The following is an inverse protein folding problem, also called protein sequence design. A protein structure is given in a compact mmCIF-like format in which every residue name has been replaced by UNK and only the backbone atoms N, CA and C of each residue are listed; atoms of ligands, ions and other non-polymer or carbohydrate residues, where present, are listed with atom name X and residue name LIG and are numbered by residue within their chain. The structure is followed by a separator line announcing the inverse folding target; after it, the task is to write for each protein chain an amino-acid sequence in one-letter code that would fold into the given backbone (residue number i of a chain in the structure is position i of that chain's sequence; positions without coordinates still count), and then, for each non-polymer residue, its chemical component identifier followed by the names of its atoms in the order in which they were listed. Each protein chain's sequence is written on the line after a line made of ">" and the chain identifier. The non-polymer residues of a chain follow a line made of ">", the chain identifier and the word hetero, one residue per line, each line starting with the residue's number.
data_IF_201879118998
#
_entry.id   IF_201879118998
#
_cell.length_a   1.000
_cell.length_b   1.000
_cell.length_c   1.000
_cell.angle_alpha   90.00
_cell.angle_beta   90.00
_cell.angle_gamma   90.00
#
_symmetry.space_group_name_H-M   'P 1'
#
loop_
_entity.id
_entity.type
_entity.pdbx_description
1 polymer ?
#
# COMPACT_ATOMS: atom_id res chain seq x y z
N UNK A 1 59.60 -7.17 56.90
CA UNK A 1 59.99 -5.97 55.78
C UNK A 1 59.18 -6.81 54.64
N UNK A 2 58.39 -5.97 53.82
CA UNK A 2 57.63 -5.34 52.88
C UNK A 2 57.98 -6.46 51.56
N UNK A 3 57.61 -6.33 50.15
CA UNK A 3 55.98 -5.87 50.77
C UNK A 3 55.35 -6.85 49.43
N UNK A 4 54.07 -7.53 49.48
CA UNK A 4 53.03 -8.12 48.56
C UNK A 4 53.15 -6.97 47.28
N UNK A 5 53.02 -7.78 46.58
CA UNK A 5 52.81 -7.58 45.19
C UNK A 5 51.47 -7.62 44.70
N UNK A 6 51.02 -6.62 44.56
CA UNK A 6 49.38 -6.72 44.25
C UNK A 6 49.17 -6.29 42.98
N UNK A 7 49.05 -7.58 41.73
CA UNK A 7 48.94 -7.51 40.11
C UNK A 7 47.40 -7.21 40.21
N UNK A 8 47.18 -5.73 40.10
CA UNK A 8 45.92 -5.50 39.12
C UNK A 8 45.44 -5.87 38.03
N UNK A 9 44.70 -6.86 37.80
CA UNK A 9 44.50 -7.45 36.80
C UNK A 9 42.97 -6.06 36.15
N UNK A 10 43.77 -5.19 35.22
CA UNK A 10 42.76 -3.92 34.64
C UNK A 10 42.37 -5.13 33.62
N UNK A 11 41.28 -5.62 33.66
CA UNK A 11 39.75 -6.07 33.10
C UNK A 11 39.51 -5.09 31.93
N UNK A 12 40.30 -4.65 30.87
CA UNK A 12 39.65 -3.90 30.00
C UNK A 12 38.39 -4.70 28.95
N UNK A 13 37.29 -4.61 29.84
CA UNK A 13 36.09 -4.68 28.77
C UNK A 13 36.26 -3.56 27.53
N UNK A 14 36.63 -3.88 26.84
CA UNK A 14 36.60 -3.22 25.53
C UNK A 14 34.80 -3.70 25.15
N UNK A 15 34.04 -2.79 25.25
CA UNK A 15 32.68 -2.54 25.15
C UNK A 15 32.68 -2.48 23.22
N UNK A 16 32.69 -3.67 23.02
CA UNK A 16 31.78 -3.92 21.66
C UNK A 16 30.64 -3.07 21.32
N UNK A 17 30.77 -1.82 21.46
CA UNK A 17 29.24 -0.87 21.04
C UNK A 17 29.34 -1.73 19.37
N UNK A 18 28.28 -2.57 19.37
CA UNK A 18 27.48 -2.65 18.41
C UNK A 18 27.21 -1.63 17.44
N UNK A 19 27.55 -1.40 15.95
CA UNK A 19 27.15 -0.37 15.02
C UNK A 19 25.80 0.00 14.94
N UNK A 20 25.17 1.11 15.38
CA UNK A 20 24.28 1.45 15.27
C UNK A 20 23.50 2.02 14.49
N UNK A 21 22.62 0.91 13.61
CA UNK A 21 21.79 1.39 12.48
C UNK A 21 20.39 1.73 13.35
N UNK A 22 20.16 3.08 12.83
CA UNK A 22 18.80 3.55 13.67
C UNK A 22 17.91 3.85 12.12
N UNK A 23 16.77 3.20 11.87
CA UNK A 23 16.06 3.72 11.11
C UNK A 23 14.20 4.39 12.09
N UNK A 24 14.16 5.53 11.47
CA UNK A 24 13.12 6.17 12.07
C UNK A 24 12.14 7.36 10.32
N UNK A 25 11.05 7.58 11.26
CA UNK A 25 9.99 7.95 9.91
C UNK A 25 9.70 9.01 10.10
N UNK A 26 9.26 9.97 9.55
CA UNK A 26 8.29 11.01 9.84
C UNK A 26 6.90 11.34 8.53
N UNK A 27 5.89 11.29 8.95
CA UNK A 27 4.98 12.04 8.07
C UNK A 27 5.85 13.04 7.25
N UNK A 28 5.15 12.63 5.69
CA UNK A 28 5.52 13.73 4.94
C UNK A 28 4.23 14.08 3.99
N UNK A 29 4.56 14.95 2.94
CA UNK A 29 3.78 14.80 1.61
C UNK A 29 4.16 14.89 0.17
N UNK A 30 4.09 14.28 -0.55
CA UNK A 30 4.45 14.85 -1.30
C UNK A 30 3.99 16.25 -2.34
N UNK A 31 4.59 16.78 -3.35
CA UNK A 31 4.36 18.70 -4.00
C UNK A 31 4.89 17.74 -4.83
N UNK A 32 3.83 17.44 -6.22
CA UNK A 32 4.41 17.57 -7.53
C UNK A 32 4.24 18.93 -8.40
N UNK A 33 5.61 19.69 -8.79
CA UNK A 33 5.05 20.60 -9.70
C UNK A 33 5.35 19.99 -10.99
N UNK A 34 4.47 20.39 -12.09
CA UNK A 34 4.84 20.40 -13.45
C UNK A 34 4.86 21.82 -14.06
N UNK A 35 6.32 21.77 -14.89
CA UNK A 35 6.32 23.17 -15.63
C UNK A 35 6.10 22.91 -17.36
N UNK A 36 4.85 22.85 -17.81
CA UNK A 36 4.75 22.46 -19.01
C UNK A 36 6.12 23.25 -20.27
N UNK A 37 6.52 22.54 -21.26
CA UNK A 37 6.94 23.09 -22.79
C UNK A 37 6.47 23.38 -23.80
N UNK A 38 5.97 24.33 -23.60
CA UNK A 38 5.23 24.90 -24.82
C UNK A 38 5.48 25.45 -26.04
N UNK A 39 5.83 24.20 -26.93
CA UNK A 39 6.36 24.43 -28.78
C UNK A 39 5.33 25.09 -29.30
N UNK A 40 5.38 26.10 -29.68
CA UNK A 40 4.88 26.92 -30.86
C UNK A 40 5.17 26.77 -32.47
N UNK A 41 4.94 26.01 -33.14
CA UNK A 41 5.56 26.15 -34.68
C UNK A 41 3.85 26.07 -35.63
N UNK A 42 4.31 27.04 -37.25
CA UNK A 42 3.33 26.96 -37.85
C UNK A 42 3.63 25.76 -38.45
N UNK A 43 2.07 25.63 -39.20
CA UNK A 43 2.28 23.86 -39.82
C UNK A 43 0.88 24.94 -40.65
N UNK A 44 1.41 24.47 -42.07
CA UNK A 44 0.16 24.41 -43.30
C UNK A 44 -0.99 23.32 -43.22
N UNK A 45 -1.63 23.30 -43.77
CA UNK A 45 -2.57 22.10 -44.05
C UNK A 45 -2.14 20.89 -44.34
N UNK A 46 -1.08 20.84 -45.62
CA UNK A 46 -0.50 19.74 -45.66
C UNK A 46 0.57 18.86 -44.90
N UNK A 47 0.45 19.64 -43.87
CA UNK A 47 1.63 19.11 -42.27
C UNK A 47 3.31 19.81 -42.37
N UNK A 48 3.34 20.63 -43.48
CA UNK A 48 4.80 21.13 -43.74
C UNK A 48 4.20 22.54 -42.51
N UNK A 49 6.18 22.36 -41.84
CA UNK A 49 6.32 22.76 -40.90
C UNK A 49 7.05 24.42 -41.70
N UNK A 50 6.64 25.81 -40.93
CA UNK A 50 7.35 26.96 -40.98
C UNK A 50 8.39 27.43 -40.10
N UNK A 51 9.34 27.69 -40.20
CA UNK A 51 10.21 28.38 -39.52
C UNK A 51 10.78 27.39 -38.40
N UNK A 52 11.45 28.03 -37.30
CA UNK A 52 12.09 27.61 -36.14
C UNK A 52 11.06 27.34 -35.13
N UNK A 53 10.58 26.35 -34.79
CA UNK A 53 10.16 26.33 -33.17
C UNK A 53 10.63 27.25 -32.38
N UNK A 54 9.03 28.01 -31.88
CA UNK A 54 8.90 28.96 -30.41
C UNK A 54 9.06 27.83 -29.23
N UNK A 55 10.12 27.58 -28.55
CA UNK A 55 10.30 26.93 -27.25
C UNK A 55 9.44 27.81 -26.07
N UNK A 56 8.34 27.89 -25.09
CA UNK A 56 7.91 28.68 -23.88
C UNK A 56 8.09 27.82 -22.90
N UNK A 57 8.60 28.62 -21.68
CA UNK A 57 7.93 27.57 -20.54
C UNK A 57 6.44 28.42 -20.01
N UNK A 58 5.56 27.39 -19.80
CA UNK A 58 4.52 27.26 -19.66
C UNK A 58 4.20 27.95 -18.01
N UNK A 59 2.97 28.39 -17.29
CA UNK A 59 2.93 28.49 -16.05
C UNK A 59 2.99 27.41 -15.29
N UNK A 60 3.55 27.25 -14.22
CA UNK A 60 4.16 25.52 -12.90
C UNK A 60 2.64 25.51 -12.66
N UNK A 61 2.10 24.09 -12.55
CA UNK A 61 0.85 23.73 -12.24
C UNK A 61 1.40 22.80 -11.31
N UNK A 62 0.81 22.86 -10.05
CA UNK A 62 0.88 22.04 -8.54
C UNK A 62 -0.24 20.46 -8.64
N UNK A 63 0.38 19.71 -8.48
CA UNK A 63 -0.75 18.58 -8.38
C UNK A 63 -0.94 18.52 -6.36
N UNK A 64 -2.24 18.07 -6.68
CA UNK A 64 -2.70 18.19 -4.66
C UNK A 64 -1.58 17.02 -4.07
N UNK A 65 -0.93 17.44 -2.70
CA UNK A 65 -0.71 16.91 -2.22
C UNK A 65 -0.93 15.35 -1.85
N UNK A 66 0.05 14.55 -2.19
CA UNK A 66 -0.53 13.32 -1.92
C UNK A 66 0.45 12.90 -0.38
N UNK A 67 -0.23 12.06 0.59
CA UNK A 67 0.30 11.58 2.10
C UNK A 67 1.80 10.42 1.55
N UNK A 68 3.17 10.89 2.46
CA UNK A 68 3.91 9.80 2.05
C UNK A 68 4.79 9.28 3.82
N UNK A 69 5.29 8.82 3.67
CA UNK A 69 6.39 8.61 5.16
C UNK A 69 8.05 9.11 4.29
N UNK A 70 8.82 9.68 5.18
CA UNK A 70 9.99 9.75 5.03
C UNK A 70 10.91 8.66 6.02
N UNK A 71 11.22 7.96 5.45
CA UNK A 71 12.57 6.86 5.90
C UNK A 71 13.64 7.75 6.09
N UNK A 72 14.34 7.42 7.40
CA UNK A 72 16.00 8.08 7.67
C UNK A 72 16.92 7.00 8.39
N UNK A 73 17.27 6.62 6.99
CA UNK A 73 18.52 5.42 7.87
C UNK A 73 19.68 6.68 8.39
N UNK A 74 19.83 6.04 9.60
CA UNK A 74 21.39 6.57 10.42
C UNK A 74 22.09 4.88 10.41
N UNK A 75 23.56 5.66 10.22
CA UNK A 75 24.11 4.64 10.86
C UNK A 75 25.92 5.49 11.10
N UNK A 76 26.60 5.09 12.26
CA UNK A 76 27.84 5.58 12.60
C UNK A 76 29.07 5.13 11.39
N UNK A 77 28.16 4.57 10.55
CA UNK A 77 28.88 4.25 9.18
C UNK A 77 28.47 5.36 8.38
N UNK A 78 29.68 5.17 7.03
CA UNK A 78 30.04 6.17 5.93
C UNK A 78 28.72 5.97 4.99
N UNK A 79 27.33 6.20 4.90
CA UNK A 79 26.39 5.61 4.40
C UNK A 79 26.90 6.16 2.46
N UNK A 80 27.41 6.80 2.50
CA UNK A 80 27.88 6.96 1.12
C UNK A 80 28.68 5.83 0.25
N UNK A 81 29.83 5.33 1.15
CA UNK A 81 30.38 4.28 0.92
C UNK A 81 29.82 2.84 1.37
N UNK A 82 28.49 2.48 1.70
CA UNK A 82 27.61 1.36 2.13
C UNK A 82 26.24 1.33 0.79
N UNK A 83 25.98 -0.02 0.93
CA UNK A 83 24.78 -0.26 0.26
C UNK A 83 23.52 -0.46 0.73
N UNK A 84 22.96 0.84 0.56
CA UNK A 84 21.83 0.51 1.56
C UNK A 84 20.60 -0.53 1.03
N UNK A 85 19.74 -1.20 0.74
CA UNK A 85 19.12 -2.06 0.45
C UNK A 85 16.95 -2.12 1.09
N UNK A 86 16.43 -2.10 0.89
CA UNK A 86 15.30 -1.28 1.53
C UNK A 86 14.27 -2.14 0.72
N UNK A 87 13.65 -3.48 0.98
CA UNK A 87 12.88 -4.22 0.85
C UNK A 87 11.43 -4.31 1.26
N UNK A 88 10.10 -3.96 0.47
CA UNK A 88 8.67 -3.98 1.00
C UNK A 88 8.09 -5.42 0.21
N UNK A 89 7.20 -5.46 0.30
CA UNK A 89 6.62 -6.29 -0.83
C UNK A 89 4.96 -5.23 -0.95
N UNK A 90 4.41 -4.30 -0.43
CA UNK A 90 3.34 -3.87 -0.58
C UNK A 90 3.44 -2.48 -1.14
N UNK A 91 4.97 -2.05 -0.79
CA UNK A 91 4.92 -0.62 -1.82
C UNK A 91 6.51 -0.14 -1.98
N UNK A 92 6.45 0.67 -2.79
CA UNK A 92 7.60 0.93 -3.96
C UNK A 92 8.06 1.83 -2.77
N UNK A 93 9.86 2.09 -2.50
CA UNK A 93 10.26 2.97 -1.28
C UNK A 93 11.20 3.51 -2.49
N UNK A 94 11.47 4.84 -2.92
CA UNK A 94 12.39 5.46 -3.49
C UNK A 94 13.39 6.51 -3.18
N UNK A 95 14.29 6.52 -3.31
CA UNK A 95 15.36 7.33 -2.49
C UNK A 95 15.14 8.78 -2.88
N UNK A 96 15.37 9.53 -2.19
CA UNK A 96 15.61 11.26 -2.34
C UNK A 96 16.64 11.51 -2.42
N UNK A 97 17.53 11.45 -1.20
CA UNK A 97 18.88 11.63 -0.89
C UNK A 97 19.31 10.32 0.16
N UNK A 98 20.77 10.94 0.65
CA UNK A 98 21.49 9.75 0.54
C UNK A 98 21.24 9.15 2.34
N UNK A 99 20.73 8.12 2.80
CA UNK A 99 20.00 7.83 4.26
C UNK A 99 18.61 8.71 3.97
N UNK A 100 17.72 9.04 2.93
CA UNK A 100 16.51 9.64 3.17
C UNK A 100 15.58 8.80 1.64
N UNK A 101 14.68 8.11 2.21
CA UNK A 101 13.61 7.26 1.16
C UNK A 101 12.31 7.92 1.22
N UNK A 102 11.48 7.98 0.36
CA UNK A 102 9.87 7.85 0.26
C UNK A 102 9.75 6.92 0.19
N UNK A 103 8.18 6.59 0.75
CA UNK A 103 6.95 5.66 0.74
C UNK A 103 5.96 6.39 0.54
N UNK A 104 5.44 6.29 -0.95
CA UNK A 104 4.12 7.18 -1.12
C UNK A 104 2.83 6.33 -1.11
N UNK A 105 2.93 5.15 -1.47
CA UNK A 105 1.37 3.84 -1.45
C UNK A 105 1.12 4.09 -0.20
N UNK A 106 -0.23 4.24 -0.41
CA UNK A 106 -1.29 3.98 0.60
C UNK A 106 -1.48 2.66 1.65
N UNK A 107 -1.62 2.90 3.08
CA UNK A 107 -1.65 1.84 3.41
C UNK A 107 -0.27 1.58 4.59
N UNK A 108 -0.64 0.27 5.42
CA UNK A 108 0.17 0.00 6.22
C UNK A 108 1.47 -0.69 5.81
N UNK A 109 3.02 -0.73 5.54
CA UNK A 109 3.39 -1.12 4.93
C UNK A 109 4.58 -1.80 6.25
N UNK A 110 5.29 -2.71 6.16
CA UNK A 110 6.84 -3.29 6.67
C UNK A 110 8.54 -3.03 5.46
N UNK A 111 9.04 -2.63 5.89
CA UNK A 111 10.78 -2.30 5.23
C UNK A 111 11.46 -3.16 6.24
N UNK A 112 12.10 -3.61 5.55
CA UNK A 112 13.28 -4.54 5.92
C UNK A 112 14.50 -3.24 5.35
N UNK A 113 15.26 -3.33 6.25
CA UNK A 113 16.97 -2.22 5.58
C UNK A 113 17.52 -2.80 6.14
N UNK A 114 18.49 -2.71 5.03
CA UNK A 114 19.61 -4.00 5.34
C UNK A 114 20.93 -2.53 4.99
N UNK A 115 21.69 -2.41 5.71
CA UNK A 115 22.92 -1.89 5.42
C UNK A 115 24.31 -2.51 5.35
N UNK A 116 24.60 -2.41 4.39
CA UNK A 116 26.10 -3.76 4.09
C UNK A 116 27.46 -2.39 3.77
N UNK A 117 27.84 -2.36 4.80
CA UNK A 117 29.64 -1.59 4.53
C UNK A 117 30.72 -2.45 4.27
N UNK A 118 31.30 -1.92 3.57
CA UNK A 118 32.79 -3.01 3.04
C UNK A 118 33.84 -2.99 4.01
N UNK A 119 34.15 -2.17 4.65
CA UNK A 119 35.80 -2.11 5.54
C UNK A 119 35.53 -1.74 6.97
N UNK A 120 34.89 -2.68 7.87
CA UNK A 120 35.04 -4.25 8.10
C UNK A 120 34.05 -4.15 7.22
N UNK A 121 33.75 -5.87 6.54
CA UNK A 121 32.51 -5.99 5.65
C UNK A 121 31.44 -6.70 6.97
N UNK A 122 30.12 -5.27 7.07
CA UNK A 122 29.17 -6.16 8.00
C UNK A 122 28.17 -5.63 7.78
N UNK A 123 27.05 -6.50 7.96
CA UNK A 123 25.66 -6.32 7.93
C UNK A 123 24.70 -6.20 8.77
N UNK A 124 24.06 -4.90 8.80
CA UNK A 124 23.41 -4.35 9.47
C UNK A 124 21.86 -4.53 9.11
N UNK A 125 20.61 -5.03 10.51
CA UNK A 125 19.43 -5.10 9.74
C UNK A 125 18.40 -4.88 10.72
N UNK A 126 17.47 -4.03 10.09
CA UNK A 126 16.14 -3.22 10.79
C UNK A 126 14.90 -3.27 10.44
N UNK A 127 13.80 -3.88 10.86
CA UNK A 127 12.92 -3.80 10.21
C UNK A 127 11.74 -2.60 10.91
N UNK A 128 11.07 -1.79 10.07
CA UNK A 128 10.41 -0.70 10.17
C UNK A 128 9.10 -0.60 9.67
N UNK A 129 7.98 -0.78 10.44
CA UNK A 129 6.42 -0.32 10.37
C UNK A 129 6.01 0.85 10.36
N UNK A 130 5.42 0.96 9.29
CA UNK A 130 5.13 2.70 8.33
C UNK A 130 3.81 2.88 8.03
N UNK A 131 3.04 3.76 7.80
CA UNK A 131 1.70 3.38 7.79
C UNK A 131 1.41 5.44 6.90
N UNK A 132 1.19 5.30 6.06
CA UNK A 132 0.96 6.18 5.23
C UNK A 132 -0.63 6.24 4.75
N UNK A 133 -1.07 7.61 4.44
CA UNK A 133 -2.16 8.43 4.68
C UNK A 133 -3.40 7.69 5.49
N UNK A 134 -2.92 7.06 6.60
CA UNK A 134 -3.65 7.40 8.23
C UNK A 134 -3.51 8.45 8.50
N UNK A 135 -3.89 9.58 8.67
CA UNK A 135 -3.67 10.86 9.89
C UNK A 135 -4.38 9.87 10.76
N UNK A 136 -4.22 9.48 12.37
CA UNK A 136 -5.15 9.49 13.15
C UNK A 136 -6.12 10.54 13.64
N UNK A 137 -7.48 10.32 13.01
CA UNK A 137 -8.44 11.21 13.62
C UNK A 137 -8.12 11.80 14.51
N UNK A 138 -7.53 13.87 14.65
CA UNK A 138 -7.15 14.12 16.02
C UNK A 138 -8.55 14.56 16.74
N UNK A 139 -8.27 13.93 18.01
CA UNK A 139 -9.10 14.72 18.93
C UNK A 139 -10.71 13.85 19.18
N UNK A 140 -10.70 12.90 20.01
CA UNK A 140 -11.78 12.86 20.91
C UNK A 140 -12.04 14.37 21.49
N UNK A 141 -13.40 14.58 21.56
CA UNK A 141 -13.69 16.19 21.41
C UNK A 141 -14.14 15.84 23.51
N UNK A 142 -13.41 16.81 24.04
CA UNK A 142 -13.48 16.71 25.42
C UNK A 142 -15.28 16.24 26.18
N UNK A 143 -15.79 15.65 27.36
CA UNK A 143 -17.13 15.22 27.26
C UNK A 143 -17.93 16.12 27.14
N UNK A 144 -18.55 16.45 26.31
CA UNK A 144 -19.75 17.25 26.34
C UNK A 144 -21.17 16.44 26.59
N UNK A 145 -21.81 17.15 27.41
CA UNK A 145 -22.95 16.36 28.21
C UNK A 145 -23.91 15.84 26.79
N UNK A 146 -24.07 14.04 27.14
CA UNK A 146 -24.51 13.32 25.72
C UNK A 146 -25.30 14.11 25.20
N UNK A 147 -24.92 14.36 23.60
CA UNK A 147 -26.08 14.63 22.85
C UNK A 147 -26.72 13.45 22.76
N UNK A 148 -28.54 13.19 22.36
CA UNK A 148 -29.34 12.02 22.56
C UNK A 148 -28.93 10.64 21.18
N UNK A 149 -28.76 10.39 21.84
CA UNK A 149 -28.21 8.92 20.91
C UNK A 149 -28.93 8.72 19.14
N UNK A 150 -28.12 9.58 18.58
CA UNK A 150 -28.89 9.75 17.15
C UNK A 150 -29.04 7.87 16.34
N UNK A 151 -29.98 7.71 15.98
CA UNK A 151 -30.40 6.53 15.91
C UNK A 151 -29.71 5.51 15.42
N UNK A 152 -29.34 4.56 15.90
CA UNK A 152 -28.39 3.29 14.84
C UNK A 152 -28.62 3.36 13.22
N UNK A 153 -27.68 3.39 12.63
CA UNK A 153 -27.47 3.09 11.02
C UNK A 153 -28.78 2.35 11.08
N UNK A 154 -30.12 2.45 10.62
CA UNK A 154 -31.25 1.12 10.55
C UNK A 154 -30.54 -0.08 9.51
N UNK A 155 -30.60 -1.46 10.71
CA UNK A 155 -29.85 -2.26 9.80
C UNK A 155 -30.05 -2.37 8.55
N UNK A 156 -28.93 -2.58 7.50
CA UNK A 156 -29.04 -2.76 6.25
C UNK A 156 -29.92 -4.35 5.72
N UNK A 157 -31.32 -3.79 5.32
CA UNK A 157 -32.22 -5.01 5.57
C UNK A 157 -31.63 -5.82 4.54
N UNK A 158 -31.38 -7.12 5.60
CA UNK A 158 -30.23 -8.06 4.94
C UNK A 158 -31.14 -8.87 3.73
N UNK A 159 -32.41 -8.79 3.58
CA UNK A 159 -33.85 -8.59 2.31
C UNK A 159 -32.95 -8.25 0.45
N UNK A 160 -31.95 -7.11 0.56
CA UNK A 160 -32.07 -6.55 -0.41
C UNK A 160 -30.63 -6.77 -1.19
N UNK A 161 -30.21 -7.66 -0.61
CA UNK A 161 -28.67 -8.67 -1.54
C UNK A 161 -28.96 -9.35 -2.78
N UNK A 162 -30.07 -10.03 -2.78
CA UNK A 162 -30.38 -11.02 -3.93
C UNK A 162 -29.89 -10.07 -5.32
N UNK A 163 -29.05 -10.97 -6.33
CA UNK A 163 -28.42 -11.27 -7.61
C UNK A 163 -27.27 -10.26 -7.19
N UNK A 164 -26.83 -10.11 -5.92
CA UNK A 164 -25.04 -9.77 -5.95
C UNK A 164 -24.20 -10.18 -6.75
N UNK A 165 -23.36 -9.59 -7.38
CA UNK A 165 -22.28 -9.89 -7.66
C UNK A 165 -20.63 -10.61 -7.07
N UNK A 166 -20.47 -11.66 -7.09
CA UNK A 166 -19.37 -11.46 -6.38
C UNK A 166 -18.33 -11.67 -7.19
N UNK A 167 -17.13 -10.35 -7.75
CA UNK A 167 -16.31 -10.38 -8.58
C UNK A 167 -15.15 -11.01 -7.65
N UNK A 168 -14.30 -11.26 -8.63
CA UNK A 168 -13.06 -12.29 -8.08
C UNK A 168 -12.13 -11.69 -9.03
N UNK A 169 -11.22 -10.37 -8.59
CA UNK A 169 -10.25 -9.91 -9.69
C UNK A 169 -8.92 -10.28 -9.31
N UNK A 170 -8.45 -11.15 -10.19
CA UNK A 170 -6.87 -11.78 -10.23
C UNK A 170 -6.09 -11.08 -11.13
N UNK A 171 -4.76 -11.92 -11.09
CA UNK A 171 -3.51 -11.56 -12.04
C UNK A 171 -3.25 -12.56 -12.19
N UNK A 172 -3.28 -13.54 -13.29
CA UNK A 172 -2.30 -14.99 -13.70
C UNK A 172 -1.06 -15.11 -12.82
N UNK A 173 -0.30 -14.24 -12.80
CA UNK A 173 1.02 -14.46 -12.22
C UNK A 173 0.75 -14.02 -10.89
N UNK A 174 0.09 -14.16 -10.16
CA UNK A 174 0.29 -13.51 -8.62
C UNK A 174 -0.88 -14.77 -8.50
N UNK A 175 -1.09 -15.60 -8.81
CA UNK A 175 -2.22 -16.42 -8.84
C UNK A 175 -1.65 -17.76 -8.08
N UNK A 176 -1.65 -17.96 -6.56
CA UNK A 176 -1.50 -18.91 -5.53
C UNK A 176 -2.35 -20.19 -6.19
N UNK A 177 -2.03 -22.07 -5.97
CA UNK A 177 -2.40 -22.86 -6.25
C UNK A 177 -3.74 -22.90 -5.33
N UNK A 178 -3.80 -22.72 -4.47
CA UNK A 178 -5.43 -22.70 -3.89
C UNK A 178 -6.48 -21.50 -4.33
N UNK A 179 -5.54 -20.47 -5.03
CA UNK A 179 -6.64 -19.62 -5.82
C UNK A 179 -7.15 -20.60 -6.99
N UNK A 180 -5.94 -21.14 -7.53
CA UNK A 180 -6.56 -21.64 -8.55
C UNK A 180 -7.26 -23.49 -8.67
N UNK A 181 -7.26 -23.52 -7.12
CA UNK A 181 -7.91 -24.58 -7.07
C UNK A 181 -9.54 -24.14 -7.11
N UNK A 182 -9.63 -23.10 -5.87
CA UNK A 182 -10.61 -22.73 -5.60
C UNK A 182 -11.48 -22.27 -6.97
N UNK A 183 -11.07 -21.41 -7.73
CA UNK A 183 -11.29 -21.03 -9.24
C UNK A 183 -12.04 -21.89 -10.22
N UNK A 184 -11.58 -23.35 -9.72
CA UNK A 184 -11.99 -24.31 -10.29
C UNK A 184 -12.74 -25.19 -10.40
N UNK A 185 -13.16 -24.77 -9.05
CA UNK A 185 -14.37 -25.76 -7.77
C UNK A 185 -15.82 -25.23 -8.01
N UNK A 186 -16.29 -26.11 -9.44
CA UNK A 186 -17.11 -26.04 -9.98
C UNK A 186 -18.70 -26.07 -9.11
N UNK A 187 -18.58 -26.95 -8.46
CA UNK A 187 -19.69 -27.48 -7.50
C UNK A 187 -19.35 -26.35 -6.42
N UNK A 188 -18.84 -25.74 -5.89
CA UNK A 188 -18.73 -24.77 -4.97
C UNK A 188 -19.52 -23.54 -5.22
N UNK A 189 -18.78 -22.64 -7.02
CA UNK A 189 -19.35 -21.79 -7.25
C UNK A 189 -20.88 -22.26 -7.92
N UNK A 190 -21.48 -22.99 -8.27
CA UNK A 190 -22.84 -23.50 -8.39
C UNK A 190 -23.48 -23.39 -6.95
N UNK A 191 -22.83 -23.40 -5.91
CA UNK A 191 -24.26 -23.45 -4.73
C UNK A 191 -23.76 -22.09 -4.41
N UNK A 192 -22.88 -21.44 -4.22
CA UNK A 192 -22.83 -19.75 -4.91
C UNK A 192 -24.10 -19.16 -5.39
N UNK A 193 -24.39 -19.65 -6.84
CA UNK A 193 -25.70 -19.53 -7.70
C UNK A 193 -26.31 -19.56 -7.34
N UNK A 194 -26.68 -21.23 -6.26
CA UNK A 194 -27.67 -21.22 -6.00
C UNK A 194 -28.36 -20.94 -4.98
N UNK A 195 -27.54 -20.45 -4.03
CA UNK A 195 -27.76 -18.91 -3.26
C UNK A 195 -28.63 -17.81 -3.91
N UNK A 196 -28.57 -17.74 -4.76
CA UNK A 196 -28.96 -16.40 -5.65
C UNK A 196 -28.31 -15.10 -6.15
N UNK A 197 -26.96 -15.47 -5.99
CA UNK A 197 -25.37 -14.59 -5.98
C UNK A 197 -25.13 -15.53 -7.22
N UNK A 198 -24.36 -14.09 -8.10
CA UNK A 198 -23.68 -14.18 -9.59
C UNK A 198 -22.29 -14.36 -9.09
N UNK A 199 -21.25 -15.18 -9.19
CA UNK A 199 -19.92 -15.14 -9.30
C UNK A 199 -19.68 -14.48 -10.13
N UNK A 200 -18.11 -14.07 -10.71
CA UNK A 200 -17.65 -13.80 -12.33
C UNK A 200 -16.36 -13.64 -11.42
N UNK A 201 -15.53 -14.59 -11.92
CA UNK A 201 -14.08 -14.32 -11.82
C UNK A 201 -13.76 -13.36 -13.21
N UNK A 202 -12.58 -12.39 -12.94
CA UNK A 202 -11.88 -11.51 -13.77
C UNK A 202 -10.48 -11.47 -13.73
N UNK A 203 -9.72 -11.59 -15.29
CA UNK A 203 -8.41 -11.04 -15.17
C UNK A 203 -8.42 -9.66 -14.87
N UNK A 204 -7.89 -8.86 -14.19
CA UNK A 204 -7.44 -7.66 -13.80
C UNK A 204 -7.16 -6.66 -15.34
N UNK A 205 -6.69 -7.46 -16.53
CA UNK A 205 -6.18 -6.64 -17.21
C UNK A 205 -8.04 -6.75 -18.36
N UNK A 206 -9.19 -7.83 -18.06
CA UNK A 206 -10.10 -7.72 -18.17
C UNK A 206 -10.91 -5.92 -18.36
N UNK A 207 -11.99 -5.63 -19.64
CA UNK A 207 -12.87 -4.64 -19.24
C UNK A 207 -13.61 -4.91 -18.73
N UNK A 208 -14.22 -5.36 -18.05
CA UNK A 208 -15.13 -5.75 -17.14
C UNK A 208 -14.81 -5.56 -15.33
N UNK A 209 -13.45 -5.85 -15.15
CA UNK A 209 -12.43 -5.32 -14.02
C UNK A 209 -12.19 -3.65 -14.34
N UNK A 210 -11.81 -3.24 -15.02
CA UNK A 210 -11.78 -1.59 -15.07
C UNK A 210 -12.35 -0.85 -14.53
N UNK A 211 -13.30 -0.76 -13.86
CA UNK A 211 -14.28 0.35 -12.70
C UNK A 211 -13.71 -0.03 -11.51
N UNK A 212 -13.01 -1.91 -11.24
CA UNK A 212 -12.88 -1.65 -10.08
C UNK A 212 -11.55 -2.11 -9.43
N UNK A 213 -10.72 -1.34 -11.14
CA UNK A 213 -9.04 -1.74 -10.62
C UNK A 213 -8.55 -1.24 -9.25
N UNK A 214 -8.99 0.12 -8.94
CA UNK A 214 -8.61 0.97 -8.17
C UNK A 214 -9.16 0.67 -6.53
N UNK A 215 -10.36 -0.27 -6.49
CA UNK A 215 -10.49 -0.97 -5.15
C UNK A 215 -9.69 -1.98 -5.00
N UNK A 216 -9.43 -2.86 -6.27
CA UNK A 216 -8.32 -4.22 -6.43
C UNK A 216 -7.06 -3.83 -5.99
N UNK A 217 -6.46 -2.49 -6.69
CA UNK A 217 -5.04 -2.33 -6.10
C UNK A 217 -5.40 -1.96 -4.71
N UNK A 218 -6.00 -1.13 -4.44
CA UNK A 218 -5.88 -0.81 -2.45
C UNK A 218 -5.85 -1.85 -1.63
N UNK A 219 -6.72 -3.35 -1.70
CA UNK A 219 -7.08 -4.07 -1.39
C UNK A 219 -5.76 -5.13 -1.28
N UNK A 220 -5.36 -4.95 -2.27
CA UNK A 220 -4.60 -6.30 -2.60
C UNK A 220 -4.94 -7.51 -3.45
N UNK A 221 -4.19 -8.17 -4.66
CA UNK A 221 -4.62 -9.19 -5.30
C UNK A 221 -3.99 -10.83 -5.04
N UNK A 222 -5.00 -11.53 -4.97
CA UNK A 222 -6.51 -11.44 -5.81
C UNK A 222 -7.21 -11.16 -4.89
N UNK A 223 -8.32 -10.09 -5.29
CA UNK A 223 -9.20 -9.64 -4.76
C UNK A 223 -10.58 -10.34 -4.77
N UNK A 224 -11.56 -9.97 -3.84
CA UNK A 224 -13.23 -10.52 -4.14
C UNK A 224 -13.71 -9.53 -3.98
N UNK A 225 -14.83 -8.43 -4.31
CA UNK A 225 -15.45 -7.21 -4.35
C UNK A 225 -16.81 -7.68 -4.64
N UNK A 226 -17.73 -7.26 -3.70
CA UNK A 226 -19.41 -8.11 -3.62
C UNK A 226 -20.09 -6.82 -4.31
N UNK A 227 -20.66 -6.56 -5.20
CA UNK A 227 -21.54 -5.52 -5.75
C UNK A 227 -22.59 -5.89 -5.62
N UNK A 228 -23.96 -4.86 -5.20
CA UNK A 228 -24.96 -5.36 -5.10
C UNK A 228 -25.60 -5.51 -6.24
N UNK A 229 -26.78 -6.18 -6.58
CA UNK A 229 -27.70 -6.61 -8.02
C UNK A 229 -28.44 -5.84 -8.08
N UNK A 230 -29.13 -5.38 -7.18
CA UNK A 230 -30.82 -4.83 -6.99
C UNK A 230 -31.05 -3.79 -7.01
N UNK A 231 -32.06 -3.10 -6.83
CA UNK A 231 -32.57 -1.66 -5.99
C UNK A 231 -31.56 -0.68 -5.87
N UNK A 232 -31.78 0.09 -4.75
CA UNK A 232 -30.70 1.02 -4.52
C UNK A 232 -29.54 0.78 -4.36
N UNK A 233 -28.91 -0.57 -4.15
CA UNK A 233 -28.04 -1.08 -4.14
C UNK A 233 -27.21 -1.19 -5.12
N UNK A 234 -27.85 -1.40 -6.51
CA UNK A 234 -27.54 -1.83 -7.70
C UNK A 234 -25.98 -0.99 -7.80
N UNK A 235 -24.76 -1.78 -8.18
CA UNK A 235 -23.84 -1.00 -8.97
C UNK A 235 -22.87 -0.56 -7.40
N UNK A 236 -23.46 -0.60 -6.37
CA UNK A 236 -22.30 -0.02 -4.82
C UNK A 236 -21.93 -1.21 -4.50
N UNK A 237 -20.64 -0.60 -4.08
CA UNK A 237 -19.90 -1.78 -3.51
C UNK A 237 -19.97 -2.17 -1.73
N UNK A 238 -20.84 -3.32 -2.03
CA UNK A 238 -20.74 -3.62 -0.20
C UNK A 238 -19.44 -3.83 0.17
N UNK A 239 -18.73 -4.73 -0.10
CA UNK A 239 -17.17 -5.55 0.71
C UNK A 239 -16.15 -5.40 -0.37
N UNK A 240 -15.32 -5.24 -0.04
CA UNK A 240 -13.70 -5.85 -0.53
C UNK A 240 -12.75 -6.61 0.33
N UNK A 241 -12.17 -7.36 0.40
CA UNK A 241 -11.47 -8.56 0.91
C UNK A 241 -10.41 -9.34 0.18
N UNK A 242 -9.14 -9.38 0.75
CA UNK A 242 -8.38 -10.53 -0.03
C UNK A 242 -8.81 -11.80 -0.38
N UNK A 243 -8.74 -12.34 -1.00
CA UNK A 243 -8.97 -13.88 -1.49
C UNK A 243 -8.20 -14.81 -0.59
N UNK A 244 -8.07 -15.07 0.27
CA UNK A 244 -7.35 -16.14 1.42
C UNK A 244 -8.30 -17.39 1.30
N UNK A 245 -8.81 -18.09 1.22
CA UNK A 245 -9.55 -19.46 0.76
C UNK A 245 -11.42 -19.51 0.87
N UNK A 246 -11.42 -20.87 0.87
CA UNK A 246 -13.10 -20.99 0.40
C UNK A 246 -13.53 -20.92 1.79
N UNK A 247 -13.26 -21.38 2.76
CA UNK A 247 -14.14 -21.02 4.11
C UNK A 247 -14.45 -19.61 4.34
N UNK A 248 -12.84 -18.84 4.38
CA UNK A 248 -13.14 -17.59 4.70
C UNK A 248 -13.66 -16.77 3.58
N UNK A 249 -14.12 -17.24 2.38
CA UNK A 249 -14.76 -16.77 1.20
C UNK A 249 -16.26 -16.85 1.50
N UNK A 250 -16.48 -17.85 2.11
CA UNK A 250 -17.86 -18.54 1.96
C UNK A 250 -18.50 -17.56 3.56
N UNK A 251 -18.06 -17.55 4.63
CA UNK A 251 -17.89 -16.71 5.78
C UNK A 251 -18.39 -15.64 5.11
N UNK A 252 -17.30 -14.73 4.59
CA UNK A 252 -17.71 -13.25 4.34
C UNK A 252 -18.92 -13.17 3.19
N UNK A 253 -18.89 -14.12 2.34
CA UNK A 253 -20.42 -13.97 1.83
C UNK A 253 -21.09 -13.91 2.50
N UNK A 254 -21.55 -14.99 3.53
CA UNK A 254 -22.05 -15.03 4.33
C UNK A 254 -22.76 -14.05 5.07
N UNK A 255 -21.54 -13.11 5.55
CA UNK A 255 -21.51 -11.91 6.70
C UNK A 255 -22.57 -10.83 5.90
N UNK A 256 -21.32 -10.62 4.48
CA UNK A 256 -22.08 -9.27 3.32
C UNK A 256 -23.70 -9.89 3.16
N UNK A 257 -23.98 -11.00 2.53
CA UNK A 257 -25.10 -10.97 1.81
C UNK A 257 -26.21 -11.56 2.68
N UNK A 258 -25.98 -12.28 3.97
CA UNK A 258 -26.79 -12.80 4.45
C UNK A 258 -27.30 -14.50 4.00
N UNK A 259 -26.12 -14.85 3.00
CA UNK A 259 -26.88 -15.81 1.98
C UNK A 259 -25.47 -17.20 2.21
#
# INVERSE_FOLDING_TARGET
>A
MRPLLAILTLLACASTALAELTVTSRVAQTVVTVTPEIVTQIQTADGTKIGQAVVETGPPATKPAAPAVLIYVQSDRDLTKSLVKIKCSTADVKLVETGVYVVSTAGRHVLDVNVISEAPLQWDDESLTVTVGNSPRHRSPEPTPDPEPTPDPSPIDIAKTEGSWILIIEQTETRSLETAKLLRDIPYWQSVQARGLNPRPYDYDAPEAKPYRATADAAGMPVVIIVGGQGELKGHVLATFPLTGKADLDAKIKEVTGR
#
